data_IF_833761722560
#
_entry.id   IF_833761722560
#
_cell.length_a   1.000
_cell.length_b   1.000
_cell.length_c   1.000
_cell.angle_alpha   90.00
_cell.angle_beta   90.00
_cell.angle_gamma   90.00
#
_symmetry.space_group_name_H-M   'P 1'
#
loop_
_entity.id
_entity.type
_entity.pdbx_description
1 polymer ?
#
# COMPACT_ATOMS: atom_id res chain seq x y z
N UNK A 1 -11.78 0.92 -14.52
CA UNK A 1 -10.67 1.67 -14.16
C UNK A 1 -10.03 1.29 -13.43
N UNK A 2 -8.97 1.10 -12.85
CA UNK A 2 -8.39 1.31 -11.76
C UNK A 2 -7.54 1.92 -10.41
N UNK A 3 -7.75 2.43 -9.62
CA UNK A 3 -7.74 3.44 -8.59
C UNK A 3 -6.90 2.63 -7.81
N UNK A 4 -5.59 3.53 -8.03
CA UNK A 4 -4.68 3.20 -6.41
C UNK A 4 -4.43 4.32 -5.47
N UNK A 5 -4.74 4.17 -4.60
CA UNK A 5 -4.67 5.53 -3.66
C UNK A 5 -3.67 5.14 -2.10
N UNK A 6 -3.05 6.05 -1.55
CA UNK A 6 -3.22 6.01 0.08
C UNK A 6 -4.70 6.74 0.49
N UNK A 7 -5.09 6.44 1.63
CA UNK A 7 -5.87 7.09 2.25
C UNK A 7 -5.87 7.55 3.77
N UNK A 8 -6.60 7.82 4.09
CA UNK A 8 -6.71 8.34 5.53
C UNK A 8 -8.27 7.37 6.60
N UNK A 9 -7.63 6.67 7.65
CA UNK A 9 -9.06 6.12 8.50
C UNK A 9 -9.79 6.88 8.49
N UNK A 10 -9.89 8.13 8.73
CA UNK A 10 -11.21 9.17 8.73
C UNK A 10 -10.97 10.17 7.76
N UNK A 11 -12.52 10.94 7.80
CA UNK A 11 -12.12 11.92 6.89
C UNK A 11 -11.02 13.70 7.67
N UNK A 12 -10.49 13.91 7.32
CA UNK A 12 -9.42 15.30 7.28
C UNK A 12 -9.20 16.48 6.08
N UNK A 13 -9.26 17.19 6.16
CA UNK A 13 -9.07 18.62 5.21
C UNK A 13 -7.63 19.09 5.95
N UNK A 14 -6.81 18.35 6.90
CA UNK A 14 -5.44 18.61 6.93
C UNK A 14 -4.42 17.60 6.94
N UNK A 15 -3.48 17.54 6.16
CA UNK A 15 -2.23 16.88 5.99
C UNK A 15 -1.16 17.26 8.07
N UNK A 16 -0.55 16.34 7.95
CA UNK A 16 0.49 16.30 9.13
C UNK A 16 1.36 17.53 8.37
N UNK A 17 1.50 19.00 9.57
CA UNK A 17 2.18 20.05 8.63
C UNK A 17 3.61 19.38 8.43
N UNK A 18 4.00 19.29 9.15
CA UNK A 18 5.79 18.27 8.57
C UNK A 18 5.76 17.89 7.17
N UNK A 19 4.97 16.81 7.06
CA UNK A 19 4.78 15.99 6.00
C UNK A 19 4.45 16.94 4.44
N UNK A 20 3.50 18.22 5.10
CA UNK A 20 2.96 18.75 4.22
C UNK A 20 4.10 20.11 3.86
N UNK A 21 4.48 20.23 4.65
CA UNK A 21 5.90 20.92 4.69
C UNK A 21 7.06 20.59 3.63
N UNK A 22 7.43 19.53 4.13
CA UNK A 22 8.88 18.75 3.47
C UNK A 22 8.66 18.00 2.92
N UNK A 23 7.72 17.34 2.52
CA UNK A 23 7.97 15.71 1.62
C UNK A 23 6.54 15.82 0.56
N UNK A 24 5.65 16.12 1.22
CA UNK A 24 4.51 16.31 0.05
C UNK A 24 3.61 17.70 0.18
N UNK A 25 3.87 18.80 -0.70
CA UNK A 25 3.38 19.93 0.18
C UNK A 25 1.88 19.77 -0.86
N UNK A 26 0.84 20.34 -0.03
CA UNK A 26 -0.37 20.17 -1.27
C UNK A 26 -1.22 18.74 -0.93
N UNK A 27 -0.02 18.18 -0.53
CA UNK A 27 -0.41 16.20 -0.28
C UNK A 27 -1.89 16.03 0.46
N UNK A 28 -2.93 15.62 -0.08
CA UNK A 28 -4.16 15.31 0.81
C UNK A 28 -4.77 13.86 0.80
N UNK A 29 -4.36 13.54 1.62
CA UNK A 29 -5.34 11.52 1.51
C UNK A 29 -6.71 11.69 1.61
N UNK A 30 -7.37 11.21 0.77
CA UNK A 30 -9.05 11.01 0.87
C UNK A 30 -9.46 9.73 1.83
N UNK A 31 -10.36 10.20 2.66
CA UNK A 31 -11.05 9.33 3.38
C UNK A 31 -12.38 8.65 2.46
N UNK A 32 -12.62 7.32 3.02
CA UNK A 32 -13.18 6.72 2.13
C UNK A 32 -14.66 7.23 1.91
N UNK A 33 -15.12 8.30 2.57
CA UNK A 33 -15.99 9.24 2.19
C UNK A 33 -16.09 10.06 1.21
N UNK A 34 -14.71 10.47 1.55
CA UNK A 34 -14.63 11.90 0.26
C UNK A 34 -14.38 11.06 -1.05
N UNK A 35 -13.61 9.62 -1.22
CA UNK A 35 -13.86 9.10 -2.30
C UNK A 35 -14.89 8.39 -3.03
N UNK A 36 -16.17 8.02 -1.83
CA UNK A 36 -16.66 8.15 -2.41
C UNK A 36 -17.57 9.08 -3.29
N UNK A 37 -17.87 10.01 -2.30
CA UNK A 37 -18.46 11.29 -2.79
C UNK A 37 -17.86 11.95 -4.44
N UNK A 38 -16.42 11.82 -4.53
CA UNK A 38 -16.21 12.15 -5.91
C UNK A 38 -16.55 11.23 -6.85
N UNK A 39 -16.45 9.40 -6.66
CA UNK A 39 -16.72 8.53 -7.58
C UNK A 39 -18.52 8.78 -7.93
N UNK A 40 -19.19 8.17 -6.90
CA UNK A 40 -20.44 8.29 -7.15
C UNK A 40 -20.73 8.89 -8.28
N UNK A 41 -20.84 10.17 -8.85
CA UNK A 41 -21.41 10.33 -9.61
C UNK A 41 -20.80 9.90 -11.02
N UNK A 42 -20.13 9.45 -11.38
CA UNK A 42 -18.93 9.03 -12.65
C UNK A 42 -18.89 7.86 -13.15
N UNK A 43 -18.63 6.90 -11.88
CA UNK A 43 -18.40 5.39 -11.98
C UNK A 43 -18.69 4.43 -10.67
N UNK A 44 -19.31 2.80 -11.13
CA UNK A 44 -19.48 2.45 -9.94
C UNK A 44 -18.25 1.70 -9.59
N UNK A 45 -18.34 1.26 -8.16
CA UNK A 45 -16.88 0.77 -7.64
C UNK A 45 -17.47 -1.04 -7.54
N UNK A 46 -16.32 -1.56 -7.94
CA UNK A 46 -16.70 -2.62 -8.21
C UNK A 46 -16.00 -3.52 -7.20
N UNK A 47 -15.05 -3.46 -6.81
CA UNK A 47 -14.15 -4.09 -5.85
C UNK A 47 -13.46 -3.00 -5.33
N UNK A 48 -13.03 -3.28 -3.85
CA UNK A 48 -12.15 -1.97 -2.76
C UNK A 48 -11.66 -3.19 -1.86
N UNK A 49 -10.37 -2.88 -2.19
CA UNK A 49 -8.84 -3.70 -1.76
C UNK A 49 -8.60 -2.96 -0.74
N UNK A 50 -8.38 -3.29 0.54
CA UNK A 50 -7.38 -2.80 1.33
C UNK A 50 -6.02 -3.65 1.91
N UNK A 51 -4.78 -3.37 1.72
CA UNK A 51 -3.96 -3.82 1.88
C UNK A 51 -2.58 -3.14 2.78
N UNK A 52 -3.08 -1.84 3.55
CA UNK A 52 -2.65 -0.87 4.35
C UNK A 52 -1.09 -1.42 4.87
N UNK A 53 -1.74 -2.46 5.77
CA UNK A 53 -0.46 -3.48 6.57
C UNK A 53 0.88 -3.81 6.13
N UNK A 54 0.51 -4.22 5.03
CA UNK A 54 1.90 -4.56 3.59
C UNK A 54 2.55 -3.15 3.28
N UNK A 55 1.55 -2.13 3.49
CA UNK A 55 2.88 -0.85 3.34
C UNK A 55 3.67 -0.31 4.21
N UNK A 56 3.27 -1.08 5.67
CA UNK A 56 4.40 -1.15 6.46
C UNK A 56 5.57 -1.36 6.38
N UNK A 57 5.76 -2.84 6.05
CA UNK A 57 6.71 -3.99 4.95
C UNK A 57 7.64 -3.23 4.21
N UNK A 58 6.73 -2.46 3.34
CA UNK A 58 7.52 -1.94 2.06
C UNK A 58 8.18 -0.83 2.85
N UNK A 59 7.76 0.31 3.29
CA UNK A 59 8.55 1.48 4.22
C UNK A 59 9.23 0.86 5.15
N UNK A 60 9.40 -0.07 5.57
CA UNK A 60 10.51 -1.38 6.48
C UNK A 60 11.67 -1.31 5.32
N UNK A 61 11.31 -2.15 4.52
CA UNK A 61 12.18 -2.72 3.32
C UNK A 61 13.21 -1.34 2.55
N UNK A 62 12.43 -0.64 2.35
CA UNK A 62 13.02 0.50 2.16
C UNK A 62 13.80 1.28 3.02
N UNK A 63 13.56 1.68 4.09
CA UNK A 63 14.32 2.17 5.31
C UNK A 63 15.56 1.36 5.23
N UNK A 64 15.48 -0.17 5.86
CA UNK A 64 16.97 -1.22 5.90
C UNK A 64 17.61 -1.14 4.36
N UNK A 65 17.05 -0.42 3.30
CA UNK A 65 17.63 -0.46 1.94
C UNK A 65 18.74 0.79 2.02
N UNK A 66 17.67 2.02 2.60
CA UNK A 66 18.65 3.00 2.72
C UNK A 66 19.97 2.95 3.87
N UNK A 67 19.35 2.38 4.93
CA UNK A 67 20.43 2.59 6.55
C UNK A 67 21.59 1.83 6.09
N UNK A 68 21.16 0.77 5.05
CA UNK A 68 22.47 -0.22 4.57
C UNK A 68 23.86 0.33 3.48
N UNK A 69 22.89 1.55 3.05
CA UNK A 69 23.78 1.92 1.99
C UNK A 69 24.30 3.36 2.08
N UNK A 70 24.19 3.96 3.28
CA UNK A 70 24.49 5.09 3.90
C UNK A 70 25.68 5.38 3.41
N UNK A 71 26.62 4.66 4.44
CA UNK A 71 28.05 4.75 4.03
C UNK A 71 28.67 5.21 2.91
N UNK A 72 27.75 4.51 1.45
CA UNK A 72 28.48 5.06 0.09
C UNK A 72 27.50 6.64 -0.02
N UNK A 73 26.31 6.91 0.40
CA UNK A 73 25.01 7.73 0.28
C UNK A 73 25.96 8.94 0.91
N UNK A 74 26.65 8.97 2.08
CA UNK A 74 27.28 9.92 2.35
C UNK A 74 27.91 10.90 2.32
N UNK A 75 28.60 10.48 0.78
CA UNK A 75 29.82 11.50 0.22
C UNK A 75 29.13 12.80 -0.67
N UNK A 76 27.73 11.87 -1.12
CA UNK A 76 27.27 13.22 -1.84
C UNK A 76 25.56 14.09 -0.91
N UNK A 77 25.23 13.34 -0.06
CA UNK A 77 24.27 13.96 0.79
C UNK A 77 24.71 13.99 2.22
N UNK A 78 23.84 15.43 2.84
CA UNK A 78 24.35 15.51 4.23
C UNK A 78 23.84 14.68 5.53
N UNK A 79 24.22 14.80 6.65
CA UNK A 79 23.69 14.12 7.53
C UNK A 79 22.49 14.45 8.02
N UNK A 80 21.88 15.35 7.89
CA UNK A 80 20.66 15.95 8.25
C UNK A 80 19.50 15.53 7.12
N UNK A 81 19.96 15.11 6.30
CA UNK A 81 19.39 14.41 5.22
C UNK A 81 19.01 13.39 5.84
N UNK A 82 19.90 12.26 6.01
CA UNK A 82 19.34 10.85 6.62
C UNK A 82 18.54 11.16 8.13
N UNK A 83 18.95 11.56 9.16
CA UNK A 83 17.81 12.01 10.05
C UNK A 83 16.43 12.27 9.49
N UNK A 84 16.40 13.33 8.78
CA UNK A 84 15.26 13.45 7.91
C UNK A 84 14.59 12.44 7.37
N UNK A 85 15.26 11.74 6.39
CA UNK A 85 14.65 10.30 5.28
C UNK A 85 14.48 9.34 6.11
N UNK A 86 14.97 9.11 7.62
CA UNK A 86 14.77 8.08 8.58
C UNK A 86 13.39 8.63 9.11
N UNK A 87 13.58 9.90 9.71
CA UNK A 87 12.32 10.50 10.12
C UNK A 87 10.49 9.91 9.15
N UNK A 88 10.70 10.33 8.13
CA UNK A 88 9.96 9.98 6.84
C UNK A 88 9.63 8.60 7.06
N UNK A 89 10.23 7.79 6.67
CA UNK A 89 10.25 6.42 6.71
C UNK A 89 9.56 5.86 8.13
N UNK A 90 10.14 6.07 8.89
CA UNK A 90 9.41 5.53 9.96
C UNK A 90 8.33 5.61 10.58
N UNK A 91 8.09 7.12 10.93
CA UNK A 91 6.88 7.37 10.99
C UNK A 91 5.68 7.19 10.16
N UNK A 92 6.25 7.56 8.48
CA UNK A 92 4.93 6.11 8.15
C UNK A 92 5.24 5.29 8.14
N UNK A 93 6.23 4.27 8.42
CA UNK A 93 5.46 3.19 9.12
C UNK A 93 5.03 3.23 10.22
N UNK A 94 5.04 3.53 10.74
CA UNK A 94 3.90 3.78 12.38
C UNK A 94 2.61 4.40 11.88
N UNK A 95 2.59 5.18 10.26
CA UNK A 95 1.17 5.52 10.55
C UNK A 95 0.32 4.13 10.02
N UNK A 96 1.05 3.24 8.91
CA UNK A 96 0.17 2.42 8.52
C UNK A 96 0.24 0.83 9.39
N UNK A 97 0.87 1.00 10.25
CA UNK A 97 1.71 -0.28 11.57
C UNK A 97 -0.01 0.25 12.00
N UNK A 98 -0.08 1.37 12.80
CA UNK A 98 -1.03 2.14 13.57
C UNK A 98 -2.74 1.68 12.82
N UNK A 99 -2.37 1.62 11.40
CA UNK A 99 -4.11 1.64 11.08
C UNK A 99 -4.71 2.80 10.45
N UNK A 100 -3.92 3.88 10.99
CA UNK A 100 -4.38 5.20 10.54
C UNK A 100 -4.42 5.86 8.98
N UNK A 101 -2.80 4.94 8.21
CA UNK A 101 -3.38 5.18 7.02
C UNK A 101 -3.24 3.47 6.59
N UNK A 102 -4.14 3.91 5.01
CA UNK A 102 -4.80 3.24 4.40
C UNK A 102 -4.20 3.01 2.86
N UNK A 103 -3.69 1.70 2.08
CA UNK A 103 -3.82 1.57 0.85
C UNK A 103 -4.93 0.56 0.33
N UNK A 104 -5.23 1.54 -0.73
CA UNK A 104 -6.84 1.07 -1.45
C UNK A 104 -6.18 0.61 -3.06
N UNK A 105 -6.92 -0.22 -3.43
CA UNK A 105 -6.97 -0.55 -5.05
C UNK A 105 -8.87 -0.51 -5.01
N UNK A 106 -9.15 -0.13 -5.76
CA UNK A 106 -10.78 0.16 -6.37
C UNK A 106 -10.76 -0.07 -7.89
N UNK A 107 -11.78 -1.11 -7.75
CA UNK A 107 -11.94 -1.05 -9.87
C UNK A 107 -13.54 -0.31 -9.73
N UNK A 108 -12.97 0.11 -10.97
CA UNK A 108 -14.45 0.74 -11.51
C UNK A 108 -14.71 0.64 -12.53
N UNK A 109 -16.07 0.98 -12.71
CA UNK A 109 -16.88 0.43 -14.00
C UNK A 109 -17.64 1.56 -14.16
N UNK A 110 -18.07 2.25 -15.59
CA UNK A 110 -19.49 3.12 -15.90
C UNK A 110 -20.69 2.56 -16.07
N UNK A 111 -21.78 3.53 -15.33
CA UNK A 111 -22.75 2.79 -15.16
C UNK A 111 -22.91 1.66 -16.28
N UNK A 112 -22.99 2.15 -17.99
CA UNK A 112 -23.45 1.55 -18.50
C UNK A 112 -23.16 -0.22 -19.24
N UNK A 113 -21.80 -0.20 -18.26
CA UNK A 113 -21.35 -1.49 -18.67
C UNK A 113 -22.24 -2.64 -18.09
N UNK A 114 -22.55 -3.74 -18.86
CA UNK A 114 -23.37 -4.84 -18.80
C UNK A 114 -22.46 -6.06 -18.30
N UNK A 115 -21.33 -6.12 -18.31
CA UNK A 115 -20.66 -7.33 -17.80
C UNK A 115 -20.40 -7.17 -16.29
N UNK A 116 -20.80 -8.29 -15.72
CA UNK A 116 -20.49 -8.91 -14.46
C UNK A 116 -18.91 -8.79 -13.74
N UNK A 117 -18.89 -7.64 -13.58
CA UNK A 117 -17.54 -8.10 -12.18
C UNK A 117 -17.11 -9.44 -11.45
N UNK A 118 -16.26 -9.93 -11.92
CA UNK A 118 -16.06 -10.87 -10.67
C UNK A 118 -14.70 -10.50 -9.97
N UNK A 119 -14.54 -10.79 -8.98
CA UNK A 119 -13.37 -10.23 -7.69
C UNK A 119 -12.59 -11.48 -7.78
N UNK A 120 -11.28 -10.94 -7.96
CA UNK A 120 -10.55 -12.19 -7.88
C UNK A 120 -10.42 -12.09 -6.22
N UNK A 121 -10.32 -13.68 -5.16
CA UNK A 121 -9.81 -13.41 -4.40
C UNK A 121 -9.14 -14.70 -4.15
N UNK A 122 -7.73 -14.94 -3.83
CA UNK A 122 -7.41 -16.17 -3.82
C UNK A 122 -8.03 -16.56 -2.53
N UNK A 123 -8.25 -17.75 -2.72
CA UNK A 123 -8.60 -18.81 -1.57
C UNK A 123 -7.34 -18.90 -0.54
N UNK A 124 -7.62 -18.63 0.40
CA UNK A 124 -6.30 -18.98 1.74
C UNK A 124 -6.76 -20.48 1.80
N UNK A 125 -5.58 -21.00 1.03
CA UNK A 125 -4.88 -21.80 1.37
C UNK A 125 -5.11 -22.16 3.35
N UNK A 126 -5.94 -23.01 3.83
CA UNK A 126 -5.24 -23.44 4.81
C UNK A 126 -4.22 -24.20 5.18
N UNK A 127 -3.24 -23.51 4.89
CA UNK A 127 -2.31 -24.53 5.55
C UNK A 127 -2.12 -25.02 6.89
N UNK A 128 -3.41 -26.10 6.98
CA UNK A 128 -3.31 -27.22 8.08
C UNK A 128 -1.91 -27.32 8.09
N UNK A 129 -2.13 -27.92 9.24
CA UNK A 129 -0.41 -27.68 10.00
C UNK A 129 0.02 -29.54 9.49
N UNK A 130 0.60 -29.50 8.13
CA UNK A 130 1.30 -31.26 7.89
C UNK A 130 1.71 -31.78 9.01
N UNK A 131 0.78 -32.93 9.81
CA UNK A 131 1.69 -33.48 11.35
C UNK A 131 2.46 -34.93 9.84
N UNK A 132 3.51 -34.35 9.19
CA UNK A 132 4.08 -35.38 8.94
C UNK A 132 5.79 -35.01 7.91
N UNK A 133 6.66 -34.95 8.67
CA UNK A 133 8.35 -34.55 8.49
C UNK A 133 8.52 -35.11 7.17
N UNK A 134 7.92 -35.46 6.36
CA UNK A 134 8.45 -36.24 4.85
C UNK A 134 7.98 -35.12 3.73
N UNK A 135 8.92 -34.65 2.53
CA UNK A 135 8.88 -34.20 1.17
C UNK A 135 9.14 -32.56 1.30
N UNK A 136 10.67 -32.41 1.63
CA UNK A 136 11.49 -31.41 0.91
C UNK A 136 11.95 -31.58 -0.38
N UNK A 137 10.95 -31.97 -1.40
CA UNK A 137 11.41 -32.12 -3.00
C UNK A 137 10.06 -32.35 -3.68
N UNK A 138 8.86 -31.24 -4.07
CA UNK A 138 8.28 -30.96 -5.62
C UNK A 138 8.14 -29.74 -5.55
N UNK A 139 9.11 -28.75 -6.29
CA UNK A 139 8.81 -27.53 -6.87
C UNK A 139 9.95 -27.92 -8.52
N UNK A 140 8.94 -28.22 -9.22
CA UNK A 140 9.58 -28.46 -10.89
C UNK A 140 8.53 -28.86 -11.45
N UNK A 141 7.48 -27.70 -12.19
CA UNK A 141 6.33 -27.65 -13.56
C UNK A 141 5.96 -26.40 -13.29
N UNK A 142 5.62 -25.30 -13.81
CA UNK A 142 5.15 -24.51 -14.51
C UNK A 142 4.64 -24.76 -16.02
N UNK A 143 3.82 -25.31 -16.41
CA UNK A 143 3.45 -25.89 -17.91
C UNK A 143 2.72 -25.20 -18.56
N UNK A 144 3.60 -23.84 -19.55
CA UNK A 144 2.79 -22.32 -20.34
C UNK A 144 1.51 -23.43 -20.82
N UNK A 145 -0.32 -22.53 -20.40
CA UNK A 145 -0.72 -22.84 -21.17
C UNK A 145 -0.97 -22.10 -22.52
N UNK A 146 -1.33 -22.37 -23.41
CA UNK A 146 -1.72 -22.39 -25.22
C UNK A 146 -2.89 -21.51 -25.15
#
# INVERSE_FOLDING_TARGET
ALLQTIGSDRTTHQTDDWIDRHIFPGGRLPSARQLCQGIESYFLIEDWENFGLDYDRTLMAWWQNFDANWPMLQRDINADFYRFWRYYLLSCAGFFRSRMGQLWQVVLSKPQRQTTYRSWRPCHCSVEPHSDGRDAAAITEIKPLN
#
